data_IF_630250731365
#
_entry.id   IF_630250731365
#
_cell.length_a   1.000
_cell.length_b   1.000
_cell.length_c   1.000
_cell.angle_alpha   90.00
_cell.angle_beta   90.00
_cell.angle_gamma   90.00
#
_symmetry.space_group_name_H-M   'P 1'
#
loop_
_entity.id
_entity.type
_entity.pdbx_description
1 polymer ?
#
# COMPACT_ATOMS: atom_id res chain seq x y z
N UNK A 1 6.05 -27.26 28.62
CA UNK A 1 5.85 -27.47 26.99
C UNK A 1 4.45 -27.45 26.89
N UNK A 2 3.90 -26.27 26.50
CA UNK A 2 2.50 -26.04 25.69
C UNK A 2 2.84 -25.56 24.41
N UNK A 3 2.70 -26.76 23.72
CA UNK A 3 2.86 -26.83 22.18
C UNK A 3 1.45 -26.09 21.98
N UNK A 4 1.51 -24.70 21.61
CA UNK A 4 0.10 -24.37 20.36
C UNK A 4 -0.03 -24.10 19.13
N UNK A 5 -1.00 -25.03 18.72
CA UNK A 5 -0.76 -24.94 17.42
C UNK A 5 -1.65 -24.21 16.67
N UNK A 6 -1.29 -23.21 15.70
CA UNK A 6 -1.92 -22.57 14.44
C UNK A 6 -1.82 -20.75 15.19
N UNK A 7 -0.67 -20.47 16.22
CA UNK A 7 -0.16 -19.18 15.38
C UNK A 7 0.81 -19.75 13.83
N UNK A 8 0.49 -18.76 13.28
CA UNK A 8 1.36 -18.52 11.99
C UNK A 8 2.38 -18.41 12.27
N UNK A 9 3.44 -18.85 12.04
CA UNK A 9 4.61 -19.26 11.95
C UNK A 9 5.29 -17.34 11.61
N UNK A 10 5.26 -16.44 12.06
CA UNK A 10 6.16 -15.09 11.35
C UNK A 10 7.33 -15.65 10.67
N UNK A 11 7.48 -14.68 9.39
CA UNK A 11 8.87 -15.07 8.39
C UNK A 11 10.04 -14.77 9.27
N UNK A 12 10.47 -14.62 10.43
CA UNK A 12 11.83 -14.41 11.41
C UNK A 12 11.50 -15.57 12.01
N UNK A 13 10.68 -16.17 13.13
CA UNK A 13 10.94 -17.16 13.78
C UNK A 13 10.97 -18.63 12.52
N UNK A 14 10.67 -18.69 11.10
CA UNK A 14 11.03 -19.41 10.27
C UNK A 14 12.28 -19.27 10.41
N UNK A 15 12.89 -18.20 9.84
CA UNK A 15 14.51 -18.02 9.24
C UNK A 15 15.28 -18.53 11.05
N UNK A 16 14.40 -18.00 11.71
CA UNK A 16 15.65 -18.65 12.94
C UNK A 16 15.67 -19.58 13.35
N UNK A 17 14.79 -20.92 12.80
CA UNK A 17 14.61 -22.31 12.97
C UNK A 17 15.28 -22.57 11.62
N UNK A 18 15.57 -22.00 10.86
CA UNK A 18 15.91 -21.97 9.39
C UNK A 18 17.68 -22.22 10.19
N UNK A 19 17.83 -21.16 10.39
CA UNK A 19 19.57 -21.57 10.73
C UNK A 19 20.13 -21.74 11.89
N UNK A 20 19.00 -22.23 12.60
CA UNK A 20 19.29 -23.21 14.24
C UNK A 20 19.90 -24.44 13.18
N UNK A 21 18.70 -25.29 12.40
CA UNK A 21 18.89 -25.90 11.75
C UNK A 21 20.41 -26.41 10.85
N UNK A 22 20.25 -25.23 10.26
CA UNK A 22 21.92 -24.89 9.13
C UNK A 22 22.96 -25.11 10.05
N UNK A 23 23.14 -24.33 11.41
CA UNK A 23 23.70 -24.49 12.56
C UNK A 23 24.60 -25.94 12.80
N UNK A 24 23.42 -26.76 13.32
CA UNK A 24 23.23 -27.42 13.83
C UNK A 24 23.63 -29.07 12.89
N UNK A 25 23.86 -28.46 11.37
CA UNK A 25 23.83 -29.57 10.03
C UNK A 25 25.54 -29.39 10.22
N UNK A 26 25.91 -28.23 10.99
CA UNK A 26 27.47 -28.11 11.05
C UNK A 26 28.13 -27.94 12.32
N UNK A 27 27.73 -29.07 12.92
CA UNK A 27 27.84 -29.07 14.54
C UNK A 27 28.42 -27.76 15.23
N UNK A 28 28.06 -26.93 14.98
CA UNK A 28 28.23 -25.42 15.99
C UNK A 28 26.91 -25.46 16.90
N UNK A 29 27.00 -24.76 17.96
CA UNK A 29 26.23 -24.55 19.18
C UNK A 29 26.37 -22.93 18.91
N UNK A 30 24.90 -22.50 18.85
CA UNK A 30 24.90 -21.05 18.78
C UNK A 30 23.78 -20.50 19.79
N UNK A 31 23.84 -19.92 20.57
CA UNK A 31 23.02 -19.42 21.88
C UNK A 31 21.82 -18.63 20.68
N UNK A 32 20.66 -19.06 21.40
CA UNK A 32 19.27 -18.26 20.82
C UNK A 32 19.52 -17.00 20.23
N UNK A 33 20.14 -16.01 21.16
CA UNK A 33 19.98 -14.47 21.13
C UNK A 33 20.93 -14.28 20.19
N UNK A 34 21.78 -14.98 19.85
CA UNK A 34 22.80 -15.06 18.63
C UNK A 34 21.83 -14.94 17.14
N UNK A 35 20.98 -16.64 16.89
CA UNK A 35 20.28 -16.47 16.18
C UNK A 35 19.13 -15.78 15.72
N UNK A 36 18.86 -15.16 17.01
CA UNK A 36 17.73 -14.12 16.74
C UNK A 36 18.15 -12.86 16.10
N UNK A 37 19.61 -12.36 16.73
CA UNK A 37 20.65 -10.99 15.91
C UNK A 37 20.66 -11.64 14.90
N UNK A 38 21.31 -12.46 14.12
CA UNK A 38 21.77 -13.43 13.17
C UNK A 38 20.77 -12.93 11.69
N UNK A 39 18.98 -13.66 12.63
CA UNK A 39 17.77 -13.68 11.67
C UNK A 39 17.92 -12.53 10.93
N UNK A 40 17.58 -11.12 12.47
CA UNK A 40 17.00 -9.72 11.96
C UNK A 40 18.47 -9.06 11.11
N UNK A 41 20.07 -9.45 11.34
CA UNK A 41 20.66 -8.68 10.29
C UNK A 41 20.28 -9.14 8.78
N UNK A 42 20.00 -10.26 8.69
CA UNK A 42 19.73 -10.87 7.09
C UNK A 42 18.45 -9.82 6.88
N UNK A 43 17.41 -10.17 7.52
CA UNK A 43 15.70 -9.21 7.42
C UNK A 43 15.99 -7.66 7.21
N UNK A 44 16.97 -7.55 7.45
CA UNK A 44 17.44 -5.88 7.35
C UNK A 44 17.41 -5.21 5.88
N UNK A 45 16.75 -4.36 5.44
CA UNK A 45 16.76 -3.78 4.28
C UNK A 45 17.18 -2.58 3.78
N UNK A 46 18.74 -2.89 2.84
CA UNK A 46 19.15 -1.86 2.51
C UNK A 46 21.06 -2.37 2.11
N UNK A 47 21.17 -3.58 2.72
CA UNK A 47 22.47 -4.55 2.83
C UNK A 47 22.19 -5.76 1.52
N UNK A 48 23.68 -5.39 0.68
CA UNK A 48 23.70 -5.88 -0.62
C UNK A 48 23.97 -7.85 0.11
N UNK A 49 24.03 -9.05 -0.77
CA UNK A 49 24.09 -9.83 -0.97
C UNK A 49 25.27 -10.67 0.02
N UNK A 50 26.78 -9.94 -0.39
CA UNK A 50 28.17 -10.03 0.30
C UNK A 50 28.16 -9.44 1.56
N UNK A 51 27.31 -8.44 1.62
CA UNK A 51 27.72 -7.61 3.13
C UNK A 51 26.89 -7.72 4.26
N UNK A 52 25.88 -8.67 3.87
CA UNK A 52 25.17 -10.11 4.84
C UNK A 52 25.75 -11.01 5.31
N UNK A 53 26.37 -11.72 3.93
CA UNK A 53 27.44 -13.11 4.33
C UNK A 53 28.46 -12.36 4.89
N UNK A 54 29.18 -11.56 5.45
CA UNK A 54 30.14 -11.05 5.37
C UNK A 54 29.95 -10.70 7.37
N UNK A 55 28.99 -9.98 7.00
CA UNK A 55 28.52 -9.63 8.75
C UNK A 55 28.33 -10.71 9.38
N UNK A 56 27.16 -11.80 9.03
CA UNK A 56 26.61 -13.08 9.67
C UNK A 56 28.15 -13.70 9.74
N UNK A 57 29.00 -13.65 9.01
CA UNK A 57 30.12 -14.40 9.23
C UNK A 57 30.98 -13.80 10.55
N UNK A 58 31.32 -12.44 10.44
CA UNK A 58 31.75 -11.56 11.23
C UNK A 58 30.48 -12.14 12.76
N UNK A 59 29.62 -11.90 13.20
CA UNK A 59 28.98 -12.52 14.05
C UNK A 59 29.17 -13.98 14.54
N UNK A 60 29.10 -14.93 13.53
CA UNK A 60 29.81 -16.20 14.04
C UNK A 60 31.28 -16.64 14.74
N UNK A 61 32.00 -16.02 14.13
CA UNK A 61 33.38 -15.75 14.37
C UNK A 61 33.44 -15.35 15.95
N UNK A 62 32.63 -14.49 16.66
CA UNK A 62 32.39 -13.79 17.69
C UNK A 62 32.16 -14.43 18.78
N UNK A 63 30.92 -15.80 18.33
CA UNK A 63 30.25 -16.36 18.98
C UNK A 63 30.61 -17.71 19.21
N UNK A 64 31.15 -18.45 17.98
CA UNK A 64 31.99 -19.95 18.28
C UNK A 64 32.78 -20.35 19.08
N UNK A 65 32.99 -20.36 20.15
CA UNK A 65 33.56 -20.82 21.26
C UNK A 65 35.23 -20.98 20.80
N UNK A 66 35.76 -20.42 20.76
CA UNK A 66 37.53 -20.77 19.66
C UNK A 66 37.97 -19.89 18.66
N UNK A 67 37.31 -18.89 18.44
CA UNK A 67 37.56 -18.09 17.17
C UNK A 67 37.43 -19.06 16.01
N UNK A 68 37.53 -20.29 15.72
CA UNK A 68 37.69 -21.16 14.22
C UNK A 68 36.70 -21.12 13.79
N UNK A 69 36.34 -20.91 12.80
CA UNK A 69 34.88 -21.06 12.18
C UNK A 69 35.54 -22.82 10.70
N UNK A 70 35.06 -23.61 10.43
CA UNK A 70 35.20 -24.63 9.67
C UNK A 70 34.94 -23.61 8.21
N UNK A 71 35.83 -23.25 7.83
CA UNK A 71 36.04 -22.40 6.14
C UNK A 71 35.12 -23.56 5.45
N UNK A 72 35.26 -24.82 5.49
CA UNK A 72 34.09 -25.70 4.44
C UNK A 72 32.82 -25.76 4.87
N UNK A 73 32.15 -25.06 3.86
CA UNK A 73 29.98 -25.28 4.14
C UNK A 73 29.75 -24.03 5.00
N UNK A 74 30.55 -23.58 5.48
CA UNK A 74 30.08 -21.90 6.12
C UNK A 74 29.54 -20.93 5.32
N UNK A 75 30.33 -20.90 4.28
CA UNK A 75 29.82 -19.62 3.33
C UNK A 75 28.55 -20.50 2.34
N UNK A 76 28.51 -21.18 2.15
CA UNK A 76 27.33 -22.37 1.61
C UNK A 76 26.04 -22.11 2.62
N UNK A 77 26.24 -22.28 3.32
CA UNK A 77 25.22 -22.42 4.56
C UNK A 77 24.74 -21.05 4.67
N UNK A 78 25.59 -19.96 4.85
CA UNK A 78 24.99 -18.79 4.38
C UNK A 78 24.21 -18.29 2.97
N UNK A 79 24.93 -18.58 2.09
CA UNK A 79 24.39 -18.15 1.15
C UNK A 79 22.76 -19.04 1.27
N UNK A 80 22.43 -20.36 1.75
CA UNK A 80 21.38 -21.01 1.68
C UNK A 80 20.58 -20.31 2.61
N UNK A 81 20.84 -19.48 3.70
CA UNK A 81 20.06 -18.51 4.66
C UNK A 81 19.34 -17.59 3.91
N UNK A 82 20.08 -16.68 2.82
CA UNK A 82 19.64 -15.78 2.47
C UNK A 82 18.87 -16.14 1.36
N UNK A 83 18.95 -16.98 0.66
CA UNK A 83 18.24 -17.57 -0.04
C UNK A 83 16.54 -18.47 0.31
N UNK A 84 16.65 -18.84 1.63
CA UNK A 84 15.58 -18.93 2.41
C UNK A 84 14.79 -17.63 2.76
N UNK A 85 15.76 -16.42 2.96
CA UNK A 85 15.04 -15.63 3.46
C UNK A 85 14.79 -14.21 2.23
N UNK A 86 14.77 -14.58 1.14
CA UNK A 86 14.31 -14.09 0.06
C UNK A 86 13.18 -15.03 -0.65
N UNK A 87 12.95 -16.33 -0.13
CA UNK A 87 11.87 -16.90 -0.10
C UNK A 87 10.93 -16.56 0.71
N UNK A 88 11.17 -16.94 1.55
CA UNK A 88 10.08 -15.76 2.96
C UNK A 88 9.50 -14.63 2.55
N UNK A 89 10.43 -13.90 2.20
CA UNK A 89 10.03 -12.25 1.68
C UNK A 89 8.97 -11.97 0.67
N UNK A 90 9.08 -13.37 -0.65
CA UNK A 90 7.93 -12.87 -1.45
C UNK A 90 6.44 -13.87 -0.83
N UNK A 91 6.81 -14.69 -0.29
CA UNK A 91 5.70 -15.52 0.61
C UNK A 91 4.67 -14.49 1.44
N UNK A 92 5.77 -13.35 2.26
CA UNK A 92 4.97 -12.65 3.26
C UNK A 92 4.57 -11.61 2.29
N UNK A 93 5.36 -11.20 1.56
CA UNK A 93 4.67 -9.93 0.23
C UNK A 93 3.52 -10.30 -0.71
N UNK A 94 3.42 -11.81 -0.57
CA UNK A 94 1.91 -12.49 -1.58
C UNK A 94 1.08 -12.76 -0.68
N UNK A 95 1.60 -13.06 0.68
CA UNK A 95 0.59 -12.70 1.64
C UNK A 95 -0.21 -11.73 2.49
N UNK A 96 0.69 -10.39 2.64
CA UNK A 96 0.42 -9.33 2.61
C UNK A 96 -0.68 -8.50 1.52
N UNK A 97 -0.52 -8.69 0.44
CA UNK A 97 -1.19 -8.26 -0.86
C UNK A 97 -2.39 -9.40 -0.63
N UNK A 98 -2.73 -10.32 -0.35
CA UNK A 98 -4.05 -11.10 -0.26
C UNK A 98 -4.58 -10.27 0.87
N UNK A 99 -4.44 -9.79 1.83
CA UNK A 99 -4.78 -10.23 3.07
C UNK A 99 -5.19 -8.19 2.66
N UNK A 100 -4.21 -7.32 2.09
CA UNK A 100 -4.60 -6.26 1.55
C UNK A 100 -6.01 -5.82 0.50
N UNK A 101 -5.48 -7.24 -0.41
CA UNK A 101 -6.86 -7.83 -1.14
C UNK A 101 -7.97 -8.07 -0.51
N UNK A 102 -7.82 -8.51 0.61
CA UNK A 102 -9.10 -9.22 1.51
C UNK A 102 -10.18 -7.49 2.31
N UNK A 103 -9.00 -7.11 3.37
CA UNK A 103 -9.34 -5.97 3.98
C UNK A 103 -9.53 -4.42 3.41
N UNK A 104 -9.61 -4.62 1.82
CA UNK A 104 -9.86 -3.67 0.97
C UNK A 104 -11.05 -4.37 0.68
N UNK A 105 -12.00 -4.63 1.31
CA UNK A 105 -13.36 -4.99 0.97
C UNK A 105 -14.10 -4.58 2.36
N UNK A 106 -14.99 -3.33 1.68
CA UNK A 106 -16.28 -3.04 1.73
C UNK A 106 -17.31 -4.33 1.69
N UNK A 107 -17.45 -4.89 2.50
CA UNK A 107 -18.71 -5.57 2.20
C UNK A 107 -18.66 -5.94 0.80
N UNK A 108 -18.73 -6.94 0.22
CA UNK A 108 -18.26 -7.44 -1.56
C UNK A 108 -19.32 -6.22 -2.21
N UNK A 109 -19.01 -5.37 -3.23
CA UNK A 109 -20.21 -5.00 -3.89
C UNK A 109 -20.50 -6.10 -4.97
N UNK A 110 -21.95 -5.99 -4.60
CA UNK A 110 -22.65 -6.97 -5.46
C UNK A 110 -22.18 -7.19 -6.94
N UNK A 111 -21.36 -8.17 -7.28
CA UNK A 111 -20.49 -8.31 -8.48
C UNK A 111 -21.71 -7.48 -9.72
N UNK A 112 -21.16 -6.55 -10.44
CA UNK A 112 -21.96 -5.29 -11.50
C UNK A 112 -22.76 -6.19 -12.49
N UNK A 113 -22.08 -7.19 -12.43
CA UNK A 113 -22.66 -8.89 -13.72
C UNK A 113 -24.23 -9.27 -12.72
N UNK A 114 -24.11 -9.58 -11.30
CA UNK A 114 -25.22 -9.94 -10.43
C UNK A 114 -26.38 -8.83 -10.52
N UNK A 115 -25.92 -7.51 -10.43
CA UNK A 115 -27.00 -6.65 -10.54
C UNK A 115 -27.64 -6.25 -11.74
N UNK A 116 -26.62 -6.63 -12.94
CA UNK A 116 -27.62 -6.13 -14.38
C UNK A 116 -28.04 -7.44 -14.28
N UNK A 117 -27.22 -8.45 -14.15
CA UNK A 117 -28.42 -10.34 -13.89
C UNK A 117 -29.76 -9.93 -13.62
N UNK A 118 -30.07 -9.07 -12.17
CA UNK A 118 -30.93 -9.11 -11.92
C UNK A 118 -32.45 -8.50 -12.19
N UNK A 119 -31.72 -7.41 -13.20
CA UNK A 119 -32.94 -6.77 -13.64
C UNK A 119 -33.48 -7.18 -14.94
N UNK A 120 -35.00 -6.98 -15.42
CA UNK A 120 -35.57 -7.69 -16.26
C UNK A 120 -35.11 -6.55 -17.88
N UNK A 121 -34.87 -6.98 -18.98
CA UNK A 121 -34.65 -6.60 -20.25
C UNK A 121 -35.15 -5.26 -20.23
N UNK A 122 -36.54 -5.82 -19.81
CA UNK A 122 -37.13 -3.72 -20.01
C UNK A 122 -36.36 -2.67 -19.51
N UNK A 123 -36.18 -2.86 -18.04
CA UNK A 123 -35.79 -2.23 -17.07
C UNK A 123 -34.37 -2.22 -17.32
N UNK A 124 -33.35 -2.64 -17.85
CA UNK A 124 -32.51 -2.60 -18.68
C UNK A 124 -32.36 -1.95 -19.86
N UNK A 125 -33.28 -1.49 -20.50
CA UNK A 125 -32.94 -0.51 -21.74
C UNK A 125 -33.34 0.56 -21.14
N UNK A 126 -34.32 0.48 -20.29
CA UNK A 126 -34.51 1.93 -19.33
C UNK A 126 -33.56 2.69 -18.99
N UNK A 127 -32.92 1.75 -17.97
CA UNK A 127 -31.59 2.42 -17.68
C UNK A 127 -30.23 3.02 -17.82
N UNK A 128 -30.60 1.98 -19.21
CA UNK A 128 -29.13 2.27 -20.82
C UNK A 128 -30.09 3.43 -21.35
N UNK A 129 -30.91 4.12 -21.39
CA UNK A 129 -31.31 5.11 -22.04
C UNK A 129 -31.36 6.17 -21.08
N UNK A 130 -31.50 6.19 -20.02
CA UNK A 130 -32.01 7.20 -19.06
C UNK A 130 -29.51 7.38 -18.83
N UNK A 131 -29.15 6.70 -18.63
CA UNK A 131 -27.71 6.48 -18.26
C UNK A 131 -27.42 7.62 -19.73
N UNK A 132 -27.38 7.01 -20.61
CA UNK A 132 -27.55 8.08 -22.18
C UNK A 132 -28.04 9.55 -21.78
N UNK A 133 -28.95 9.15 -21.84
CA UNK A 133 -29.44 11.09 -21.82
C UNK A 133 -28.45 11.82 -20.61
N UNK A 134 -28.22 11.31 -19.74
CA UNK A 134 -27.17 12.05 -18.91
C UNK A 134 -25.47 12.33 -19.20
N UNK A 135 -25.30 11.54 -19.83
CA UNK A 135 -24.28 11.29 -20.61
C UNK A 135 -24.00 12.23 -21.53
N UNK A 136 -25.20 12.74 -22.63
CA UNK A 136 -25.39 14.11 -23.32
C UNK A 136 -26.26 15.26 -22.34
N UNK A 137 -25.87 15.29 -20.90
CA UNK A 137 -26.83 15.89 -20.15
C UNK A 137 -28.08 16.69 -20.99
N UNK A 138 -29.21 15.74 -21.29
CA UNK A 138 -30.85 15.99 -21.65
C UNK A 138 -31.35 15.81 -20.53
N UNK A 139 -30.64 14.96 -19.44
CA UNK A 139 -31.22 14.98 -17.48
C UNK A 139 -30.44 15.17 -16.83
N UNK A 140 -30.55 16.40 -16.04
CA UNK A 140 -29.23 16.78 -14.76
C UNK A 140 -29.25 15.32 -13.63
N UNK A 141 -27.72 15.38 -13.12
CA UNK A 141 -27.98 14.98 -11.85
C UNK A 141 -28.58 15.64 -11.10
N UNK A 142 -29.41 14.43 -10.23
CA UNK A 142 -30.34 15.06 -9.93
C UNK A 142 -29.73 16.00 -8.21
N UNK A 143 -30.08 17.02 -7.80
CA UNK A 143 -29.41 18.03 -6.59
C UNK A 143 -28.87 17.41 -5.32
N UNK A 144 -29.54 16.35 -5.04
CA UNK A 144 -28.76 15.42 -4.42
C UNK A 144 -27.91 14.77 -4.70
N UNK A 145 -27.35 14.15 -5.68
CA UNK A 145 -26.34 13.31 -6.36
C UNK A 145 -25.15 14.28 -6.09
N UNK A 146 -25.31 16.03 -6.50
CA UNK A 146 -24.31 16.83 -5.96
C UNK A 146 -24.15 17.42 -4.91
N UNK A 147 -25.27 17.59 -4.08
CA UNK A 147 -24.51 17.30 -2.39
C UNK A 147 -23.85 16.06 -2.07
N UNK A 148 -24.54 14.82 -2.51
CA UNK A 148 -23.83 14.01 -2.13
C UNK A 148 -22.28 13.89 -2.36
N UNK A 149 -21.46 14.33 -3.82
CA UNK A 149 -20.57 14.17 -4.13
C UNK A 149 -19.69 15.11 -3.61
N UNK A 150 -20.41 16.18 -2.95
CA UNK A 150 -19.64 17.77 -2.10
C UNK A 150 -19.52 17.04 -1.09
N UNK A 151 -20.70 16.65 -0.52
CA UNK A 151 -20.80 16.37 0.97
C UNK A 151 -19.37 15.03 1.49
N UNK A 152 -19.07 14.30 0.33
CA UNK A 152 -18.15 13.61 0.52
C UNK A 152 -16.91 13.92 -0.03
N UNK A 153 -16.69 14.55 -0.28
CA UNK A 153 -15.61 15.59 -0.88
C UNK A 153 -14.69 15.84 0.43
N UNK A 154 -15.35 17.16 1.05
CA UNK A 154 -15.53 18.25 2.01
C UNK A 154 -15.80 17.40 3.63
N UNK A 155 -14.64 16.61 3.88
CA UNK A 155 -14.31 15.95 5.17
C UNK A 155 -14.92 16.53 6.52
N UNK A 156 -16.09 17.60 6.58
CA UNK A 156 -16.52 18.46 7.59
C UNK A 156 -17.29 17.74 7.95
N UNK A 157 -17.73 16.64 9.15
CA UNK A 157 -18.42 16.13 9.59
C UNK A 157 -18.10 15.78 11.03
N UNK A 158 -18.50 17.28 12.06
CA UNK A 158 -17.93 17.33 13.17
C UNK A 158 -18.90 16.18 13.99
N UNK A 159 -18.37 15.28 14.69
CA UNK A 159 -18.35 13.97 15.05
C UNK A 159 -20.02 14.24 16.35
N UNK A 160 -20.05 15.41 16.60
CA UNK A 160 -20.82 15.85 17.75
C UNK A 160 -22.49 16.60 17.37
N UNK A 161 -23.00 16.80 16.35
CA UNK A 161 -24.06 17.00 15.74
C UNK A 161 -24.83 16.23 16.32
N UNK A 162 -25.75 16.73 16.72
CA UNK A 162 -27.43 15.48 16.72
C UNK A 162 -28.25 15.51 15.84
N UNK A 163 -28.53 14.57 15.36
CA UNK A 163 -29.23 13.99 13.99
C UNK A 163 -30.49 14.56 14.09
N UNK A 164 -31.35 15.88 13.25
CA UNK A 164 -32.56 16.00 12.94
C UNK A 164 -33.26 15.10 12.28
N UNK A 165 -34.09 14.49 13.56
CA UNK A 165 -35.62 13.47 13.00
C UNK A 165 -36.64 14.27 12.29
N UNK A 166 -36.75 13.28 11.06
CA UNK A 166 -38.11 13.70 10.73
C UNK A 166 -38.26 12.79 9.18
N UNK A 167 -38.85 11.63 9.54
CA UNK A 167 -39.34 10.30 8.63
C UNK A 167 -38.45 9.88 8.13
N UNK A 168 -37.90 8.49 8.82
CA UNK A 168 -37.62 7.85 8.45
C UNK A 168 -37.48 6.60 7.69
N UNK A 169 -39.13 6.70 7.42
CA UNK A 169 -39.48 5.23 6.44
C UNK A 169 -39.69 5.51 5.04
N UNK A 170 -40.24 6.76 4.47
CA UNK A 170 -39.89 7.15 3.30
C UNK A 170 -38.78 7.36 2.81
N UNK A 171 -37.74 7.73 3.91
CA UNK A 171 -36.29 8.44 3.61
C UNK A 171 -35.31 7.43 3.43
N UNK A 172 -35.57 5.50 4.10
CA UNK A 172 -34.83 4.61 3.40
C UNK A 172 -35.31 4.14 2.21
N UNK A 173 -36.37 3.97 1.99
CA UNK A 173 -36.98 3.22 0.85
C UNK A 173 -36.44 4.27 -0.35
N UNK A 174 -36.34 5.52 -0.55
CA UNK A 174 -35.75 6.51 -1.31
C UNK A 174 -34.14 6.70 -0.98
N UNK A 175 -33.97 6.33 -0.28
CA UNK A 175 -32.19 5.82 -0.52
C UNK A 175 -31.97 4.87 -0.91
N UNK A 176 -32.58 3.81 -0.50
CA UNK A 176 -32.66 2.33 -1.45
C UNK A 176 -32.74 2.56 -2.47
N UNK A 177 -33.85 2.26 -3.48
CA UNK A 177 -33.99 3.03 -4.36
C UNK A 177 -33.01 3.59 -5.38
N UNK A 178 -32.49 5.05 -4.79
CA UNK A 178 -30.91 5.47 -4.70
C UNK A 178 -30.15 5.09 -5.00
N UNK A 179 -29.88 3.65 -4.07
CA UNK A 179 -28.64 3.66 -3.95
C UNK A 179 -28.58 2.41 -5.41
N UNK A 180 -29.73 1.75 -5.26
CA UNK A 180 -30.14 0.77 -6.24
C UNK A 180 -29.65 1.28 -7.48
N UNK A 181 -30.46 2.53 -7.97
CA UNK A 181 -30.34 3.48 -9.13
C UNK A 181 -28.36 3.63 -9.24
N UNK A 182 -28.26 4.02 -8.54
CA UNK A 182 -26.43 4.49 -8.43
C UNK A 182 -25.57 3.22 -8.43
N UNK A 183 -26.11 2.03 -7.79
CA UNK A 183 -25.03 0.74 -8.39
C UNK A 183 -25.27 0.47 -9.87
N UNK A 184 -26.80 0.34 -10.22
CA UNK A 184 -27.47 0.05 -12.02
C UNK A 184 -26.33 1.05 -12.64
N UNK A 185 -26.13 2.63 -12.65
CA UNK A 185 -25.17 3.39 -13.28
C UNK A 185 -24.11 2.97 -13.09
N UNK A 186 -23.35 2.62 -12.05
CA UNK A 186 -22.17 2.51 -12.18
C UNK A 186 -21.42 1.48 -12.30
N UNK A 187 -22.56 0.14 -12.24
CA UNK A 187 -22.55 -1.16 -13.45
C UNK A 187 -22.37 -0.95 -14.78
N UNK A 188 -23.57 -0.29 -15.18
CA UNK A 188 -23.35 0.05 -16.74
C UNK A 188 -22.16 0.79 -16.87
N UNK A 189 -21.75 2.08 -16.52
CA UNK A 189 -20.59 2.66 -16.61
C UNK A 189 -18.99 1.50 -16.47
N UNK A 190 -18.91 0.70 -15.55
CA UNK A 190 -18.06 -0.57 -15.71
C UNK A 190 -17.67 -1.45 -16.86
N UNK A 191 -19.13 -1.68 -16.97
CA UNK A 191 -19.48 -2.77 -17.76
C UNK A 191 -18.88 -2.01 -19.58
N UNK A 192 -19.48 -0.62 -19.59
CA UNK A 192 -18.93 0.12 -20.96
C UNK A 192 -17.65 0.51 -20.86
N UNK A 193 -16.52 0.48 -19.59
CA UNK A 193 -15.23 1.00 -19.54
C UNK A 193 -14.61 -0.44 -20.05
N UNK A 194 -15.32 -2.04 -19.47
CA UNK A 194 -14.58 -2.93 -19.73
C UNK A 194 -15.27 -3.42 -21.11
N UNK A 195 -16.15 -2.82 -22.00
CA UNK A 195 -16.41 -2.96 -23.29
C UNK A 195 -14.96 -2.31 -24.15
N UNK A 196 -15.04 -0.77 -23.74
CA UNK A 196 -14.36 -0.28 -24.59
C UNK A 196 -13.07 -1.09 -24.51
N UNK A 197 -12.44 -1.73 -23.40
CA UNK A 197 -10.80 -1.88 -22.85
C UNK A 197 -10.75 -3.01 -24.02
N UNK A 198 -12.00 -4.05 -23.93
CA UNK A 198 -12.00 -5.49 -24.76
C UNK A 198 -11.96 -4.82 -26.17
N UNK A 199 -12.49 -3.86 -26.78
CA UNK A 199 -12.54 -3.61 -28.06
C UNK A 199 -11.19 -2.59 -28.37
N UNK A 200 -10.24 -2.02 -27.39
CA UNK A 200 -9.27 -1.59 -27.66
C UNK A 200 -8.18 -2.60 -27.65
N UNK A 201 -8.45 -3.91 -27.08
CA UNK A 201 -7.30 -5.17 -27.06
C UNK A 201 -8.13 -6.27 -28.48
N UNK A 202 -8.77 -6.06 -28.91
CA UNK A 202 -9.13 -6.51 -29.79
C UNK A 202 -8.62 -5.88 -30.92
N UNK A 203 -7.48 -5.98 -31.10
CA UNK A 203 -6.72 -6.02 -32.21
C UNK A 203 -6.79 -6.39 -33.94
N UNK A 204 -7.91 -5.38 -34.08
CA UNK A 204 -7.67 -5.65 -35.92
C UNK A 204 -6.43 -6.47 -36.26
N UNK A 205 -6.44 -8.08 -37.16
CA UNK A 205 -4.90 -8.27 -37.08
C UNK A 205 -4.08 -7.90 -38.28
N UNK A 206 -5.29 -7.07 -38.91
CA UNK A 206 -4.71 -6.54 -40.47
C UNK A 206 -4.09 -5.47 -40.37
N UNK A 207 -4.75 -4.49 -39.06
CA UNK A 207 -4.25 -3.22 -39.21
C UNK A 207 -4.19 -2.86 -37.48
N UNK A 208 -2.57 -2.38 -37.07
CA UNK A 208 -2.24 -2.74 -35.87
C UNK A 208 -2.48 -1.14 -35.23
N UNK A 209 -3.27 -0.64 -34.25
CA UNK A 209 -4.00 0.42 -34.02
C UNK A 209 -2.79 1.36 -33.29
N UNK A 210 -2.31 2.25 -34.35
CA UNK A 210 -0.95 2.99 -33.79
C UNK A 210 -1.30 4.24 -32.75
N UNK A 211 -2.37 4.24 -32.84
CA UNK A 211 -3.11 5.56 -31.70
C UNK A 211 -3.06 4.38 -29.92
N UNK A 212 -2.63 3.48 -29.76
CA UNK A 212 -2.39 2.62 -28.46
C UNK A 212 -0.93 3.32 -27.97
N UNK A 213 0.09 2.83 -28.66
CA UNK A 213 0.85 3.51 -28.46
C UNK A 213 1.79 5.02 -27.71
N UNK A 214 0.58 5.71 -28.93
CA UNK A 214 0.49 7.29 -28.12
C UNK A 214 -0.31 7.86 -27.54
N UNK A 215 -1.54 7.06 -26.81
CA UNK A 215 -1.96 7.26 -25.99
C UNK A 215 -1.44 6.82 -24.46
N UNK A 216 -0.70 5.47 -24.39
CA UNK A 216 -0.39 5.03 -23.45
C UNK A 216 1.49 5.81 -22.95
N UNK A 217 1.59 6.29 -23.96
CA UNK A 217 2.49 7.34 -23.72
C UNK A 217 2.38 8.58 -23.36
N UNK A 218 1.22 9.15 -23.61
CA UNK A 218 0.72 10.16 -22.80
C UNK A 218 0.38 9.88 -21.55
N UNK A 219 -0.50 9.19 -21.17
CA UNK A 219 -0.93 8.53 -19.57
C UNK A 219 0.42 8.39 -18.92
N UNK A 220 1.51 8.21 -19.57
CA UNK A 220 3.05 7.60 -18.78
C UNK A 220 3.51 9.11 -18.82
N UNK A 221 3.62 9.88 -19.29
CA UNK A 221 3.88 11.45 -19.27
C UNK A 221 2.89 12.24 -18.33
N UNK A 222 2.09 11.79 -18.19
CA UNK A 222 1.33 12.64 -17.39
C UNK A 222 1.16 12.25 -16.05
N UNK A 223 1.66 10.73 -15.45
CA UNK A 223 1.93 10.13 -14.66
C UNK A 223 3.03 10.21 -13.96
N UNK A 224 4.16 10.60 -14.69
CA UNK A 224 5.56 11.09 -14.44
C UNK A 224 5.33 12.91 -13.93
N UNK A 225 5.04 13.82 -14.77
CA UNK A 225 4.52 14.80 -14.47
C UNK A 225 3.67 15.32 -13.03
N UNK A 226 2.81 14.52 -12.72
CA UNK A 226 2.26 14.43 -11.39
C UNK A 226 2.92 13.74 -10.18
N UNK A 227 4.20 12.74 -10.66
CA UNK A 227 5.29 12.45 -9.20
C UNK A 227 6.18 13.61 -9.41
N UNK A 228 6.33 14.32 -10.55
CA UNK A 228 7.21 15.40 -10.24
C UNK A 228 7.09 16.50 -9.33
N UNK A 229 5.39 16.70 -10.11
CA UNK A 229 4.85 17.94 -9.30
C UNK A 229 4.94 17.86 -7.54
N UNK A 230 4.13 16.39 -7.15
CA UNK A 230 4.70 15.80 -5.56
C UNK A 230 5.90 15.97 -4.84
N UNK A 231 6.85 15.48 -5.33
CA UNK A 231 8.25 15.70 -5.14
C UNK A 231 8.32 16.77 -4.88
N UNK A 232 8.35 18.12 -5.82
CA UNK A 232 8.58 19.10 -5.61
C UNK A 232 8.07 20.02 -4.97
N UNK A 233 6.74 19.78 -4.17
CA UNK A 233 6.15 20.14 -3.09
C UNK A 233 6.76 19.90 -2.05
N UNK A 234 7.17 18.33 -1.84
CA UNK A 234 7.70 18.07 -1.01
C UNK A 234 8.93 19.01 -0.22
N UNK A 235 10.07 19.17 -1.51
CA UNK A 235 11.20 19.84 -1.38
C UNK A 235 11.25 20.73 -0.94
N UNK A 236 10.05 21.62 -1.49
CA UNK A 236 9.87 23.28 -0.89
C UNK A 236 9.67 22.92 0.79
N UNK A 237 8.51 21.78 0.58
CA UNK A 237 8.43 22.07 2.12
C UNK A 237 9.81 21.82 3.34
N UNK A 238 10.43 20.57 2.89
CA UNK A 238 11.67 20.45 3.33
C UNK A 238 12.24 22.08 3.88
N UNK A 239 12.81 22.55 2.59
CA UNK A 239 13.66 23.45 2.38
C UNK A 239 13.00 24.58 3.35
N UNK A 240 11.73 24.78 3.32
CA UNK A 240 10.71 25.75 4.54
C UNK A 240 11.45 25.44 5.87
N UNK A 241 11.37 23.55 6.40
CA UNK A 241 10.96 23.85 7.58
C UNK A 241 12.97 23.70 7.89
N UNK A 242 13.68 23.44 6.95
CA UNK A 242 15.45 23.71 7.39
C UNK A 242 15.61 25.32 7.77
N UNK A 243 14.86 26.14 6.82
CA UNK A 243 15.05 27.26 7.33
C UNK A 243 14.14 27.88 8.78
N UNK A 244 13.59 27.50 9.00
CA UNK A 244 12.67 27.67 10.34
C UNK A 244 13.95 27.53 11.30
N UNK A 245 14.28 26.09 10.62
CA UNK A 245 15.18 25.40 12.55
C UNK A 245 17.03 25.96 12.42
N UNK A 246 16.97 26.96 11.10
CA UNK A 246 18.29 27.34 10.81
C UNK A 246 18.18 29.01 11.65
N UNK A 247 16.77 29.64 11.37
CA UNK A 247 16.89 30.75 11.95
C UNK A 247 16.52 30.71 13.19
N UNK A 248 15.55 29.74 14.04
CA UNK A 248 15.80 28.92 15.60
C UNK A 248 17.27 28.93 16.38
N UNK A 249 18.02 28.06 15.50
CA UNK A 249 19.37 27.80 15.94
C UNK A 249 20.29 29.31 16.44
N UNK A 250 20.10 30.02 15.31
CA UNK A 250 20.96 31.42 15.12
C UNK A 250 20.32 32.56 16.39
N UNK A 251 19.04 32.46 16.09
CA UNK A 251 18.32 33.19 17.55
C UNK A 251 18.45 32.68 18.86
N UNK A 252 18.98 30.97 19.14
CA UNK A 252 19.30 30.13 19.90
C UNK A 252 20.89 30.91 20.87
N UNK A 253 21.61 30.85 19.43
CA UNK A 253 22.79 31.08 19.53
C UNK A 253 23.25 32.63 19.99
N UNK A 254 22.27 33.61 19.23
CA UNK A 254 22.26 34.85 20.01
C UNK A 254 21.99 35.35 21.22
N UNK A 255 20.83 34.49 21.73
CA UNK A 255 20.50 34.55 23.14
C UNK A 255 21.61 33.74 23.72
N UNK A 256 22.04 32.45 23.74
CA UNK A 256 23.25 32.43 24.83
C UNK A 256 24.46 33.27 24.34
N UNK A 257 24.81 33.86 23.65
CA UNK A 257 26.02 34.98 23.17
C UNK A 257 25.72 36.51 24.22
N UNK A 258 24.35 36.74 24.33
CA UNK A 258 23.61 37.84 25.02
C UNK A 258 23.92 37.62 26.73
N UNK A 259 23.53 35.91 26.97
CA UNK A 259 23.41 35.76 28.01
C UNK A 259 25.17 35.87 28.57
N UNK A 260 25.68 34.62 28.07
CA UNK A 260 27.40 34.83 28.74
C UNK A 260 28.22 36.36 28.51
N UNK A 261 27.86 37.56 27.69
CA UNK A 261 28.40 38.96 27.98
C UNK A 261 27.65 39.63 29.11
N UNK A 262 26.43 38.89 29.15
CA UNK A 262 26.00 39.89 30.86
C UNK A 262 26.72 38.81 32.08
N UNK A 263 26.61 37.63 32.32
CA UNK A 263 27.59 36.85 33.10
C UNK A 263 28.84 37.68 33.53
N UNK A 264 29.43 37.92 31.90
CA UNK A 264 30.64 38.44 32.55
C UNK A 264 30.82 40.31 32.92
N UNK A 265 29.60 40.54 32.56
CA UNK A 265 29.90 42.10 33.46
C UNK A 265 29.11 41.76 34.94
N UNK A 266 28.45 41.51 35.27
CA UNK A 266 27.88 40.59 36.73
C UNK A 266 28.92 40.45 37.44
#
# INVERSE_FOLDING_TARGET
MSNTPDEAESSAQALERYITDQLSSLSLSVPQDDVEMMARFVEEEGLERDEKLEGVKGMLEGVVDGGVLPEEGVDEMLEKVIDEQERLRIAEEERQRKEEEQDDSPTPPTKPGDILSSLTPEELKQAQKQALLRQYAYVDASEDEVKAAISAANGDRDPNAPSKGGKSNDSEEKKAAEERRRLVEEALRLDGKKKKYRKQQEVDLLAPNLNREKVAYRAQMEKESLKNAAQQRKDRDKAALDKQRADQAKAKADKQKKAAKQERRA
#
